data_IF_643061611066
#
_entry.id   IF_643061611066
#
_cell.length_a   1.000
_cell.length_b   1.000
_cell.length_c   1.000
_cell.angle_alpha   90.00
_cell.angle_beta   90.00
_cell.angle_gamma   90.00
#
_symmetry.space_group_name_H-M   'P 1'
#
loop_
_entity.id
_entity.type
_entity.pdbx_description
1 polymer ?
#
# COMPACT_ATOMS: atom_id res chain seq x y z
N UNK A 1 -14.80 -38.78 -36.06
CA UNK A 1 -13.79 -37.63 -36.76
C UNK A 1 -14.62 -36.50 -36.44
N UNK A 2 -15.82 -36.19 -37.03
CA UNK A 2 -16.58 -34.72 -37.23
C UNK A 2 -16.80 -34.59 -35.20
N UNK A 3 -16.90 -34.74 -34.53
CA UNK A 3 -17.09 -34.57 -33.05
C UNK A 3 -15.87 -33.72 -32.47
N UNK A 4 -14.83 -34.70 -32.81
CA UNK A 4 -13.39 -34.46 -32.08
C UNK A 4 -12.80 -32.74 -32.81
N UNK A 5 -13.43 -32.61 -34.18
CA UNK A 5 -12.81 -31.26 -35.23
C UNK A 5 -13.81 -30.30 -34.29
N UNK A 6 -14.91 -30.27 -34.17
CA UNK A 6 -16.12 -29.65 -33.45
C UNK A 6 -15.47 -29.37 -31.96
N UNK A 7 -14.94 -29.57 -31.38
CA UNK A 7 -14.13 -30.01 -29.88
C UNK A 7 -12.77 -29.20 -30.18
N UNK A 8 -12.23 -29.11 -30.99
CA UNK A 8 -10.67 -28.63 -30.75
C UNK A 8 -10.93 -27.37 -31.60
N UNK A 9 -12.25 -27.18 -32.67
CA UNK A 9 -12.42 -25.55 -32.49
C UNK A 9 -13.15 -24.38 -31.48
N UNK A 10 -13.96 -24.93 -30.95
CA UNK A 10 -14.37 -24.59 -29.62
C UNK A 10 -13.20 -24.16 -28.57
N UNK A 11 -12.57 -25.19 -28.90
CA UNK A 11 -10.92 -24.76 -27.88
C UNK A 11 -10.32 -23.94 -27.93
N UNK A 12 -10.22 -23.99 -29.26
CA UNK A 12 -9.60 -22.59 -29.83
C UNK A 12 -9.52 -21.45 -29.95
N UNK A 13 -10.98 -21.35 -30.09
CA UNK A 13 -12.11 -20.08 -30.00
C UNK A 13 -12.06 -19.37 -28.77
N UNK A 14 -12.49 -20.63 -27.80
CA UNK A 14 -11.89 -20.01 -26.58
C UNK A 14 -10.87 -19.24 -25.94
N UNK A 15 -9.36 -20.32 -26.71
CA UNK A 15 -8.31 -19.54 -26.18
C UNK A 15 -8.28 -17.93 -27.14
N UNK A 16 -8.70 -17.62 -28.19
CA UNK A 16 -8.48 -17.05 -29.16
C UNK A 16 -9.73 -15.43 -28.50
N UNK A 17 -10.63 -15.85 -27.59
CA UNK A 17 -11.82 -15.08 -27.10
C UNK A 17 -10.98 -14.80 -25.16
N UNK A 18 -9.94 -15.81 -24.81
CA UNK A 18 -9.23 -15.37 -23.46
C UNK A 18 -8.14 -14.11 -23.85
N UNK A 19 -7.55 -14.45 -24.99
CA UNK A 19 -6.46 -13.84 -25.45
C UNK A 19 -7.10 -12.33 -25.72
N UNK A 20 -8.17 -11.76 -26.75
CA UNK A 20 -8.38 -10.84 -27.26
C UNK A 20 -9.33 -10.11 -25.59
N UNK A 21 -9.84 -10.59 -24.55
CA UNK A 21 -9.96 -9.91 -23.59
C UNK A 21 -9.12 -9.48 -22.48
N UNK A 22 -8.08 -9.98 -22.58
CA UNK A 22 -6.60 -9.87 -22.00
C UNK A 22 -5.95 -8.70 -23.05
N UNK A 23 -6.02 -8.60 -23.92
CA UNK A 23 -5.68 -7.51 -25.39
C UNK A 23 -6.36 -6.18 -24.78
N UNK A 24 -7.81 -6.43 -25.21
CA UNK A 24 -8.65 -5.18 -24.40
C UNK A 24 -8.43 -4.63 -23.25
N UNK A 25 -8.49 -5.45 -22.30
CA UNK A 25 -7.99 -5.06 -20.83
C UNK A 25 -6.86 -4.27 -20.95
N UNK A 26 -5.53 -4.89 -21.55
CA UNK A 26 -4.36 -4.22 -22.04
C UNK A 26 -4.39 -2.51 -22.69
N UNK A 27 -5.32 -2.58 -23.64
CA UNK A 27 -5.31 -1.73 -24.27
C UNK A 27 -6.68 -0.22 -23.81
N UNK A 28 -7.24 -0.55 -22.87
CA UNK A 28 -8.21 -0.01 -22.24
C UNK A 28 -7.14 0.74 -20.91
N UNK A 29 -6.20 0.04 -20.57
CA UNK A 29 -5.07 0.85 -19.68
C UNK A 29 -4.71 1.53 -20.69
N UNK A 30 -4.59 2.19 -21.40
CA UNK A 30 -3.72 3.17 -22.62
C UNK A 30 -4.27 4.63 -21.87
N UNK A 31 -4.88 4.81 -21.96
CA UNK A 31 -5.88 6.12 -22.06
C UNK A 31 -5.96 6.44 -20.48
N UNK A 32 -6.21 5.65 -19.74
CA UNK A 32 -5.83 5.95 -18.16
C UNK A 32 -4.76 5.39 -17.43
N UNK A 33 -3.76 6.23 -17.47
CA UNK A 33 -2.59 5.25 -16.52
C UNK A 33 -3.00 5.85 -15.13
N UNK A 34 -2.03 5.36 -14.12
CA UNK A 34 -1.68 5.57 -12.72
C UNK A 34 -1.26 7.11 -12.97
N UNK A 35 -2.25 7.85 -12.28
CA UNK A 35 -1.99 9.26 -11.91
C UNK A 35 -1.26 8.99 -10.17
N UNK A 36 -0.32 8.50 -9.84
CA UNK A 36 0.53 8.42 -8.49
C UNK A 36 0.53 9.31 -7.33
N UNK A 37 0.92 10.52 -8.21
CA UNK A 37 0.75 12.14 -7.65
C UNK A 37 -0.13 13.24 -7.89
N UNK A 38 -0.76 13.93 -7.27
CA UNK A 38 -1.25 15.31 -7.46
C UNK A 38 -0.76 16.23 -7.26
N UNK A 39 0.10 16.73 -6.64
CA UNK A 39 0.60 17.54 -6.22
C UNK A 39 1.27 17.73 -4.39
N UNK A 40 2.11 18.60 -4.07
CA UNK A 40 2.16 19.06 -2.36
C UNK A 40 3.79 19.08 -2.80
N UNK A 41 4.39 18.35 -1.06
CA UNK A 41 5.73 17.55 -0.85
C UNK A 41 6.23 16.39 -1.47
N UNK A 42 7.05 15.91 -0.70
CA UNK A 42 7.46 15.08 -0.88
C UNK A 42 6.61 13.77 -1.08
N UNK A 43 6.30 12.39 -1.54
CA UNK A 43 5.61 11.29 -0.77
C UNK A 43 6.66 10.45 -1.79
N UNK A 44 7.37 9.37 -0.91
CA UNK A 44 8.25 8.47 -1.30
C UNK A 44 8.22 7.06 -0.46
N UNK A 45 8.65 6.18 -1.13
CA UNK A 45 8.65 4.30 -0.47
C UNK A 45 7.05 4.03 -0.65
N UNK A 46 6.56 3.64 -1.69
CA UNK A 46 5.34 3.34 -2.20
C UNK A 46 5.37 1.92 -1.52
N UNK A 47 4.10 1.63 -1.12
CA UNK A 47 3.72 0.00 -1.05
C UNK A 47 2.33 -0.27 -1.11
N UNK A 48 1.86 -0.92 -2.29
CA UNK A 48 0.34 -1.08 -2.59
C UNK A 48 -0.19 -2.11 -2.66
N UNK A 49 -1.21 -2.28 -2.15
CA UNK A 49 -2.15 -3.05 -2.21
C UNK A 49 -3.96 -3.31 -2.69
N UNK A 50 -3.86 -4.21 -3.82
CA UNK A 50 -4.93 -4.29 -4.08
C UNK A 50 -5.87 -5.56 -4.17
N UNK A 51 -7.05 -4.81 -3.05
CA UNK A 51 -8.21 -5.70 -3.00
C UNK A 51 -9.54 -5.79 -4.75
N UNK A 52 -9.16 -7.45 -4.33
CA UNK A 52 -9.94 -7.89 -6.03
C UNK A 52 -11.31 -7.97 -5.64
N UNK A 53 -12.27 -6.85 -4.07
CA UNK A 53 -13.12 -6.57 -4.02
C UNK A 53 -14.07 -6.07 -5.66
N UNK A 54 -15.38 -5.40 -5.50
CA UNK A 54 -16.14 -5.26 -6.94
C UNK A 54 -15.58 -3.92 -7.97
N UNK A 55 -15.00 -3.11 -6.68
CA UNK A 55 -14.27 -1.83 -7.02
C UNK A 55 -13.01 -1.89 -7.08
N UNK A 56 -12.28 -2.86 -7.23
CA UNK A 56 -10.72 -3.21 -7.26
C UNK A 56 -10.04 -2.45 -7.02
N UNK A 57 -10.03 -1.93 -5.15
CA UNK A 57 -9.65 -0.51 -4.91
C UNK A 57 -8.50 -1.04 -4.71
N UNK A 58 -7.87 0.40 -5.51
CA UNK A 58 -5.92 0.22 -5.04
C UNK A 58 -5.63 0.76 -3.39
N UNK A 59 -5.45 0.23 -2.61
CA UNK A 59 -4.49 0.90 -1.54
C UNK A 59 -3.20 1.05 -1.85
N UNK A 60 -2.85 2.57 -1.29
CA UNK A 60 -1.20 2.63 -1.16
C UNK A 60 -0.79 3.74 -0.13
N UNK A 61 0.35 2.84 0.61
CA UNK A 61 1.13 3.96 1.37
C UNK A 61 2.37 4.77 1.36
N UNK A 62 2.69 5.73 1.71
CA UNK A 62 3.43 6.49 1.40
C UNK A 62 4.64 6.96 2.45
N UNK A 63 5.60 7.15 2.49
CA UNK A 63 6.21 8.23 3.51
C UNK A 63 6.13 9.64 2.95
N UNK A 64 6.01 10.90 3.66
CA UNK A 64 5.98 11.83 3.43
C UNK A 64 5.77 13.32 4.33
N UNK A 65 6.18 14.04 4.46
CA UNK A 65 6.63 15.11 5.51
C UNK A 65 5.85 14.77 6.90
N UNK A 66 5.83 15.00 8.16
CA UNK A 66 5.68 15.39 9.31
C UNK A 66 4.45 16.23 9.41
N UNK A 67 3.62 16.76 10.47
CA UNK A 67 2.72 17.70 10.80
C UNK A 67 3.45 19.05 11.23
N UNK A 68 4.66 18.96 11.85
CA UNK A 68 5.61 19.97 12.13
C UNK A 68 5.27 19.77 13.53
N UNK A 69 4.39 18.95 14.65
CA UNK A 69 4.88 18.79 16.27
C UNK A 69 6.64 18.37 16.32
N UNK A 70 6.95 16.92 16.36
CA UNK A 70 8.17 16.48 16.77
C UNK A 70 8.91 15.75 15.52
N UNK A 71 7.71 14.58 14.74
CA UNK A 71 7.94 14.01 13.74
C UNK A 71 8.97 14.78 12.04
N UNK A 72 9.86 13.94 12.15
CA UNK A 72 10.07 14.51 10.68
C UNK A 72 9.25 13.73 9.06
N UNK A 73 8.75 12.72 9.66
CA UNK A 73 8.30 11.97 8.41
C UNK A 73 6.88 10.96 9.04
N UNK A 74 5.73 10.98 8.53
CA UNK A 74 4.46 9.94 8.70
C UNK A 74 4.72 9.43 7.37
N UNK A 75 3.68 8.17 7.99
CA UNK A 75 3.29 7.55 6.80
C UNK A 75 1.69 7.74 6.28
N UNK A 76 2.05 8.64 5.01
CA UNK A 76 0.06 8.59 4.55
C UNK A 76 -0.40 7.25 3.71
N UNK A 77 -1.85 6.96 3.79
CA UNK A 77 -2.78 6.04 2.68
C UNK A 77 -3.44 6.82 1.79
N UNK A 78 -3.52 6.46 0.85
CA UNK A 78 -4.43 7.22 -0.14
C UNK A 78 -5.53 5.49 -1.15
N UNK A 79 -6.11 5.97 -1.52
CA UNK A 79 -6.89 5.11 -2.16
C UNK A 79 -7.62 5.43 -4.01
N UNK A 80 -7.64 4.46 -4.85
CA UNK A 80 -8.44 4.48 -5.96
C UNK A 80 -9.50 3.71 -6.23
N UNK A 81 -10.63 3.73 -6.43
CA UNK A 81 -11.81 2.62 -7.02
C UNK A 81 -12.03 3.00 -8.09
N UNK A 82 -10.87 3.18 -9.10
CA UNK A 82 -11.23 4.15 -10.61
C UNK A 82 -9.74 3.59 -11.53
N UNK A 83 -8.92 2.30 -10.82
CA UNK A 83 -8.12 1.93 -12.14
C UNK A 83 -6.26 3.07 -11.25
N UNK A 84 -6.75 3.74 -10.51
CA UNK A 84 -5.28 4.43 -9.98
C UNK A 84 -5.79 6.09 -11.55
N UNK A 85 -7.06 6.31 -11.86
CA UNK A 85 -6.96 7.38 -12.31
C UNK A 85 -7.36 8.54 -11.37
N UNK A 86 -7.79 8.68 -10.30
CA UNK A 86 -7.97 9.15 -9.56
C UNK A 86 -7.77 9.01 -7.82
N UNK A 87 -7.32 10.03 -6.81
CA UNK A 87 -7.37 8.98 -5.82
C UNK A 87 -7.72 10.03 -4.89
N UNK A 88 -7.89 9.09 -3.40
CA UNK A 88 -8.43 10.31 -2.34
C UNK A 88 -7.56 11.10 -1.66
N UNK A 89 -8.15 12.04 -1.04
CA UNK A 89 -6.54 13.15 -0.51
C UNK A 89 -5.61 11.79 0.92
N UNK A 90 -5.00 12.56 0.92
CA UNK A 90 -3.68 11.82 2.45
C UNK A 90 -4.76 12.20 3.21
N UNK A 91 -4.59 10.82 4.06
CA UNK A 91 -4.80 10.88 5.77
C UNK A 91 -3.32 9.50 6.15
N UNK A 92 -3.43 10.62 7.40
CA UNK A 92 -2.06 9.99 8.37
C UNK A 92 -2.43 8.51 8.66
N UNK A 93 -1.59 7.18 8.66
CA UNK A 93 -2.35 5.87 8.93
C UNK A 93 -0.87 5.72 10.36
N UNK A 94 0.07 6.28 9.64
CA UNK A 94 0.77 5.86 11.34
C UNK A 94 2.10 6.91 11.23
N UNK A 95 1.94 7.52 12.14
CA UNK A 95 2.75 8.54 13.30
C UNK A 95 3.80 7.53 14.04
N UNK A 96 5.28 8.54 14.45
CA UNK A 96 6.03 7.89 14.72
C UNK A 96 5.59 7.98 16.40
N UNK A 97 6.17 7.39 17.54
CA UNK A 97 5.59 7.44 18.80
C UNK A 97 6.49 8.64 19.73
N UNK A 98 6.28 9.46 19.64
CA UNK A 98 7.53 10.87 20.47
C UNK A 98 8.07 10.15 21.46
N UNK A 99 9.43 9.94 21.72
CA UNK A 99 9.96 9.96 23.02
C UNK A 99 10.52 8.14 22.85
N UNK A 100 10.10 7.25 22.09
CA UNK A 100 10.33 6.21 21.75
C UNK A 100 11.80 5.92 21.00
N UNK A 101 11.72 4.45 20.56
CA UNK A 101 12.47 4.19 19.79
C UNK A 101 12.02 4.05 18.14
N UNK A 102 11.30 4.79 17.96
CA UNK A 102 10.58 5.04 16.64
C UNK A 102 10.31 6.42 16.41
N UNK A 103 11.09 7.16 17.71
CA UNK A 103 10.44 9.04 17.66
C UNK A 103 10.71 9.69 16.68
N UNK A 104 11.74 9.28 15.60
CA UNK A 104 11.80 10.84 14.50
C UNK A 104 10.78 10.46 13.52
N UNK A 105 10.45 9.20 13.18
CA UNK A 105 9.83 8.93 11.48
C UNK A 105 9.26 7.86 11.25
N UNK A 106 8.41 8.06 10.94
CA UNK A 106 7.64 6.45 10.06
C UNK A 106 8.01 6.34 8.73
N UNK A 107 8.63 5.87 8.34
CA UNK A 107 9.64 5.84 6.55
C UNK A 107 9.42 4.46 5.84
N UNK A 108 9.25 4.32 4.56
CA UNK A 108 9.45 3.03 4.15
C UNK A 108 8.54 1.85 4.05
N UNK A 109 7.19 2.67 3.99
CA UNK A 109 6.45 1.44 4.41
C UNK A 109 6.97 -0.14 3.56
N UNK A 110 6.70 -1.01 3.95
CA UNK A 110 6.20 -2.39 3.49
C UNK A 110 4.94 -3.04 3.88
N UNK A 111 3.89 -3.03 3.37
CA UNK A 111 2.37 -3.53 3.71
C UNK A 111 1.98 -4.64 3.09
N UNK A 112 1.80 -5.55 4.13
CA UNK A 112 0.94 -6.83 3.66
C UNK A 112 -0.33 -7.32 4.39
N UNK A 113 -1.38 -7.19 3.82
CA UNK A 113 -2.52 -8.19 4.01
C UNK A 113 -2.84 -9.33 4.66
N UNK A 114 -2.90 -9.69 6.00
CA UNK A 114 -3.29 -11.24 6.97
C UNK A 114 -4.10 -11.39 7.84
N UNK A 115 -5.25 -12.18 6.78
CA UNK A 115 -6.37 -12.41 7.93
C UNK A 115 -6.86 -10.71 7.50
N UNK A 116 -7.26 -10.64 8.60
CA UNK A 116 -8.11 -9.33 9.03
C UNK A 116 -7.48 -7.89 9.51
N UNK A 117 -6.15 -8.52 9.16
CA UNK A 117 -5.15 -7.09 9.66
C UNK A 117 -4.26 -6.84 8.30
N UNK A 118 -3.85 -5.22 8.33
CA UNK A 118 -3.22 -4.77 7.77
C UNK A 118 -1.86 -4.23 8.85
N UNK A 119 -0.50 -5.30 7.99
CA UNK A 119 0.62 -4.84 8.66
C UNK A 119 1.33 -3.95 7.71
N UNK A 120 2.35 -3.26 8.43
CA UNK A 120 3.03 -2.06 8.25
C UNK A 120 3.99 -2.16 8.81
N UNK A 121 5.26 -2.75 7.90
CA UNK A 121 6.69 -2.80 8.42
C UNK A 121 6.78 -1.43 7.55
N UNK A 122 7.96 -0.62 8.20
CA UNK A 122 8.57 0.64 8.64
C UNK A 122 9.94 0.75 9.50
N UNK A 123 10.68 1.47 8.51
CA UNK A 123 11.81 2.23 9.34
C UNK A 123 11.54 3.41 10.24
N UNK A 124 12.58 3.63 11.00
CA UNK A 124 12.39 4.56 12.01
C UNK A 124 13.87 4.76 12.89
N UNK A 125 14.26 5.80 13.48
CA UNK A 125 15.39 6.39 13.92
C UNK A 125 14.90 6.90 15.47
N UNK A 126 15.81 6.59 16.53
CA UNK A 126 16.35 7.70 17.44
C UNK A 126 17.75 8.82 16.85
N UNK A 127 17.94 8.64 16.30
CA UNK A 127 19.47 9.19 15.75
C UNK A 127 19.22 10.52 15.33
N UNK A 128 19.30 11.77 16.13
CA UNK A 128 19.40 13.12 15.26
C UNK A 128 19.86 13.39 13.96
N UNK A 129 21.05 12.51 13.95
CA UNK A 129 21.54 13.18 12.77
C UNK A 129 21.48 12.24 11.41
N UNK A 130 19.86 11.48 11.09
CA UNK A 130 19.34 10.37 10.32
C UNK A 130 20.54 9.56 9.73
N UNK A 131 21.37 9.05 10.23
CA UNK A 131 22.29 8.04 10.13
C UNK A 131 22.15 6.69 10.21
N UNK A 132 21.16 6.17 10.61
CA UNK A 132 20.57 5.18 11.23
C UNK A 132 19.39 4.64 11.14
N UNK A 133 18.59 3.81 10.88
CA UNK A 133 17.19 3.12 10.82
C UNK A 133 16.98 1.91 11.71
N UNK A 134 16.10 1.68 12.50
CA UNK A 134 16.04 0.36 12.73
C UNK A 134 14.45 -0.24 11.92
N UNK A 135 14.38 -1.20 11.91
CA UNK A 135 12.86 -1.99 11.32
C UNK A 135 11.95 -1.81 12.37
N UNK A 136 10.75 -1.65 12.13
CA UNK A 136 9.73 -1.66 13.17
C UNK A 136 8.48 -1.88 12.47
N UNK A 137 7.71 -2.60 13.03
CA UNK A 137 6.01 -3.13 12.75
C UNK A 137 5.11 -2.65 13.44
N UNK A 138 3.94 -2.46 12.73
CA UNK A 138 2.64 -2.06 13.24
C UNK A 138 1.41 -3.10 12.35
N UNK A 139 0.01 -2.75 13.21
CA UNK A 139 -0.81 -3.75 12.37
C UNK A 139 -2.13 -2.51 13.04
N UNK A 140 -3.12 -2.85 11.70
CA UNK A 140 -4.87 -2.36 12.17
C UNK A 140 -5.51 -3.27 11.63
N UNK A 141 -7.18 -3.10 11.96
CA UNK A 141 -8.35 -3.81 11.19
C UNK A 141 -8.38 -3.08 10.35
N UNK A 142 -8.37 -1.47 10.03
CA UNK A 142 -8.30 -0.39 8.96
C UNK A 142 -7.01 -0.10 8.32
N UNK A 143 -7.04 0.63 6.79
CA UNK A 143 -5.65 0.42 5.95
C UNK A 143 -5.29 1.88 6.47
N UNK A 144 -6.39 2.79 6.61
CA UNK A 144 -5.86 4.08 6.68
C UNK A 144 -5.81 4.82 8.80
N UNK A 145 -5.50 3.73 9.64
CA UNK A 145 -4.90 4.44 10.82
C UNK A 145 -5.47 3.67 12.46
N UNK A 146 -5.10 4.06 12.95
CA UNK A 146 -5.62 3.21 14.51
C UNK A 146 -4.44 1.60 14.87
N UNK A 147 -3.27 2.10 13.71
CA UNK A 147 -2.06 1.11 14.02
C UNK A 147 -1.88 1.13 15.53
N UNK A 148 -1.60 -0.28 15.73
CA UNK A 148 -0.90 -0.94 17.42
C UNK A 148 0.50 -1.19 16.40
N UNK A 149 1.73 -0.83 17.27
CA UNK A 149 2.80 -1.02 17.15
C UNK A 149 3.31 -2.25 17.69
N UNK A 150 3.99 -3.03 17.30
CA UNK A 150 4.51 -4.24 18.07
C UNK A 150 5.30 -3.80 19.40
N UNK A 151 5.72 -4.01 20.43
CA UNK A 151 6.34 -3.86 21.68
C UNK A 151 7.34 -4.79 21.91
N UNK A 152 7.77 -5.95 21.02
CA UNK A 152 8.45 -7.25 21.75
C UNK A 152 8.17 -8.16 21.94
N UNK A 153 6.64 -7.96 22.80
CA UNK A 153 5.76 -9.29 23.39
C UNK A 153 4.37 -9.02 22.91
N UNK A 154 3.60 -7.72 22.90
CA UNK A 154 2.34 -7.88 22.30
C UNK A 154 2.22 -6.53 21.76
N UNK A 155 1.00 -5.77 21.02
CA UNK A 155 0.77 -4.83 20.74
C UNK A 155 0.33 -3.64 21.54
N UNK A 156 0.75 -2.61 21.44
CA UNK A 156 0.49 -1.23 21.78
C UNK A 156 0.35 0.07 20.98
N UNK A 157 0.17 1.45 21.96
CA UNK A 157 0.58 2.53 21.10
C UNK A 157 1.75 3.25 21.58
N UNK A 158 2.74 2.41 22.44
CA UNK A 158 3.49 3.54 23.41
C UNK A 158 4.57 3.67 23.22
N UNK A 159 5.09 1.94 22.73
CA UNK A 159 6.69 1.19 23.55
C UNK A 159 6.86 0.35 21.73
N UNK A 160 7.37 0.73 20.57
CA UNK A 160 7.42 0.28 19.73
C UNK A 160 8.81 -0.48 19.81
N UNK A 161 9.25 -1.63 19.54
CA UNK A 161 10.48 -2.32 19.46
C UNK A 161 11.00 -3.06 17.59
N UNK A 162 12.02 -2.31 17.75
CA UNK A 162 12.05 -2.78 16.55
C UNK A 162 12.29 -4.58 16.49
#
# INVERSE_FOLDING_TARGET
MKVLIIVFLIINLLNLLIRIQAILNGLNGTSSRWKVYPGGSYHYGPSILIDNNENHTIHMWTCSPGTGSMEWDVIRYHYSNDNGQTWSPDEIALTPTFGSLDTYSACDPGVVKINKYYYIGYTSTTNPNATQNQLFLARSLIPNGNYEKWNGTNWDLNNPQP
#
